data_IF_019683056645
#
_entry.id   IF_019683056645
#
_cell.length_a   1.000
_cell.length_b   1.000
_cell.length_c   1.000
_cell.angle_alpha   90.00
_cell.angle_beta   90.00
_cell.angle_gamma   90.00
#
_symmetry.space_group_name_H-M   'P 1'
#
loop_
_entity.id
_entity.type
_entity.pdbx_description
1 polymer ?
#
# COMPACT_ATOMS: atom_id res chain seq x y z
N UNK A 1 -18.61 -26.00 -18.28
CA UNK A 1 -17.92 -24.03 -18.67
C UNK A 1 -18.18 -24.00 -17.17
N UNK A 2 -17.23 -22.65 -17.80
CA UNK A 2 -17.23 -21.66 -15.67
C UNK A 2 -18.15 -20.73 -16.06
N UNK A 3 -19.19 -20.84 -14.36
CA UNK A 3 -19.97 -20.30 -14.38
C UNK A 3 -20.19 -18.49 -14.92
N UNK A 4 -20.88 -18.08 -15.11
CA UNK A 4 -20.73 -16.60 -15.41
C UNK A 4 -20.82 -15.44 -14.39
N UNK A 5 -21.27 -16.17 -13.00
CA UNK A 5 -21.18 -15.64 -11.75
C UNK A 5 -19.85 -15.83 -10.91
N UNK A 6 -19.18 -17.08 -11.50
CA UNK A 6 -17.60 -16.84 -10.98
C UNK A 6 -16.77 -16.24 -12.03
N UNK A 7 -16.55 -15.94 -12.88
CA UNK A 7 -16.31 -15.52 -13.89
C UNK A 7 -16.22 -14.13 -13.65
N UNK A 8 -17.66 -13.58 -13.43
CA UNK A 8 -17.53 -12.04 -13.23
C UNK A 8 -17.08 -11.55 -11.23
N UNK A 9 -17.13 -12.53 -10.57
CA UNK A 9 -17.00 -12.02 -9.25
C UNK A 9 -14.90 -11.98 -9.70
N UNK A 10 -14.72 -12.45 -10.27
CA UNK A 10 -12.96 -12.84 -10.67
C UNK A 10 -12.45 -11.86 -11.42
N UNK A 11 -13.37 -11.18 -12.06
CA UNK A 11 -13.16 -10.19 -13.40
C UNK A 11 -13.17 -8.66 -11.85
N UNK A 12 -14.60 -8.77 -11.21
CA UNK A 12 -14.76 -7.57 -10.18
C UNK A 12 -13.31 -7.42 -9.33
N UNK A 13 -12.70 -8.43 -8.83
CA UNK A 13 -11.51 -8.39 -7.93
C UNK A 13 -10.18 -8.38 -8.75
N UNK A 14 -10.15 -8.77 -10.16
CA UNK A 14 -9.20 -8.25 -10.88
C UNK A 14 -9.13 -6.79 -11.57
N UNK A 15 -10.24 -6.06 -11.74
CA UNK A 15 -10.33 -4.42 -11.60
C UNK A 15 -9.50 -4.07 -10.56
N UNK A 16 -10.16 -4.70 -9.58
CA UNK A 16 -9.72 -3.47 -8.42
C UNK A 16 -8.18 -3.67 -8.16
N UNK A 17 -7.73 -5.31 -8.22
CA UNK A 17 -6.30 -5.22 -8.24
C UNK A 17 -5.66 -4.09 -8.71
N UNK A 18 -6.30 -4.28 -10.37
CA UNK A 18 -5.49 -3.21 -10.81
C UNK A 18 -5.91 -1.65 -10.20
N UNK A 19 -7.17 -1.35 -9.78
CA UNK A 19 -7.50 0.16 -9.40
C UNK A 19 -6.34 0.50 -8.04
N UNK A 20 -6.29 -0.90 -7.30
CA UNK A 20 -5.49 -0.57 -6.27
C UNK A 20 -3.87 -0.40 -6.57
N UNK A 21 -3.36 -0.80 -7.80
CA UNK A 21 -1.97 -0.63 -8.56
C UNK A 21 -1.92 0.88 -8.71
N UNK A 22 -2.92 1.13 -9.80
CA UNK A 22 -2.71 2.60 -9.93
C UNK A 22 -2.72 3.44 -9.16
N UNK A 23 -3.69 3.40 -7.98
CA UNK A 23 -3.57 4.18 -7.02
C UNK A 23 -2.47 3.95 -6.08
N UNK A 24 -1.62 3.09 -5.83
CA UNK A 24 -0.65 2.90 -5.24
C UNK A 24 0.62 3.55 -5.87
N UNK A 25 0.47 3.63 -7.27
CA UNK A 25 1.61 4.33 -8.09
C UNK A 25 1.28 5.83 -8.14
N UNK A 26 -0.12 6.27 -8.58
CA UNK A 26 -0.01 7.55 -8.75
C UNK A 26 0.19 8.20 -6.92
N UNK A 27 -0.48 7.57 -6.05
CA UNK A 27 0.03 8.37 -4.86
C UNK A 27 1.55 8.77 -4.57
N UNK A 28 2.08 7.52 -5.17
CA UNK A 28 3.72 7.46 -4.35
C UNK A 28 4.57 7.82 -5.46
N UNK A 29 3.56 9.05 -6.42
CA UNK A 29 4.64 9.68 -7.78
C UNK A 29 3.93 11.20 -7.17
N UNK A 30 2.34 11.64 -6.70
CA UNK A 30 2.21 12.68 -6.60
C UNK A 30 2.58 13.09 -5.08
N UNK A 31 3.17 12.10 -4.24
CA UNK A 31 3.76 12.79 -2.47
C UNK A 31 5.32 12.90 -2.79
N UNK A 32 5.76 12.82 -3.99
CA UNK A 32 6.81 13.47 -4.36
C UNK A 32 7.36 14.77 -4.43
N UNK A 33 6.02 15.42 -4.94
CA UNK A 33 5.61 16.97 -4.70
C UNK A 33 6.30 17.85 -3.65
N UNK A 34 7.15 19.10 -3.79
CA UNK A 34 7.37 19.29 -3.12
C UNK A 34 5.96 19.83 -1.47
N UNK A 35 6.47 19.58 -0.90
CA UNK A 35 5.53 19.77 0.04
C UNK A 35 5.82 19.32 1.36
N UNK A 36 6.09 19.87 2.52
CA UNK A 36 6.79 20.34 3.85
C UNK A 36 6.74 19.09 4.93
N UNK A 37 5.06 18.83 4.99
CA UNK A 37 4.43 18.12 5.88
C UNK A 37 4.94 16.92 5.56
N UNK A 38 4.39 16.73 4.22
CA UNK A 38 4.19 15.43 3.87
C UNK A 38 5.85 14.72 3.54
N UNK A 39 6.93 15.34 2.89
CA UNK A 39 8.10 15.37 2.62
C UNK A 39 8.70 15.39 4.30
N UNK A 40 8.12 15.71 5.63
CA UNK A 40 8.86 15.11 6.59
C UNK A 40 7.79 14.07 6.75
N UNK A 41 6.46 13.76 6.91
CA UNK A 41 5.94 12.38 6.91
C UNK A 41 6.47 11.31 6.18
N UNK A 42 6.99 11.30 4.86
CA UNK A 42 7.22 10.17 4.13
C UNK A 42 8.81 10.14 3.20
N UNK A 43 9.64 9.21 3.54
CA UNK A 43 11.06 9.23 3.22
C UNK A 43 11.12 8.83 1.68
N UNK A 44 11.89 8.80 0.69
CA UNK A 44 12.24 7.78 -0.64
C UNK A 44 12.13 6.98 -0.13
N UNK A 45 12.38 6.08 0.82
CA UNK A 45 12.01 4.09 0.69
C UNK A 45 10.40 4.35 0.92
N UNK A 46 9.78 4.96 1.63
CA UNK A 46 8.46 4.26 1.77
C UNK A 46 7.47 4.80 0.48
N UNK A 47 8.07 6.04 -0.29
CA UNK A 47 7.12 6.18 -1.58
C UNK A 47 7.68 5.41 -2.43
N UNK A 48 9.23 5.06 -2.58
CA UNK A 48 10.07 3.83 -3.47
C UNK A 48 9.00 2.05 -3.17
N UNK A 49 8.45 2.13 -1.95
CA UNK A 49 7.81 0.92 -1.20
C UNK A 49 6.55 0.66 -2.25
N UNK A 50 6.09 1.69 -2.23
CA UNK A 50 4.32 2.09 -2.90
C UNK A 50 4.32 2.12 -4.14
N UNK A 51 5.62 2.69 -4.89
CA UNK A 51 6.04 2.38 -5.87
C UNK A 51 5.84 1.06 -6.65
N UNK A 52 6.67 0.41 -5.80
CA UNK A 52 7.11 -1.20 -5.67
C UNK A 52 5.75 -1.72 -5.81
N UNK A 53 4.81 -1.67 -5.03
CA UNK A 53 3.55 -2.35 -4.43
C UNK A 53 2.85 -1.97 -5.57
N UNK A 54 2.47 -0.84 -6.34
CA UNK A 54 1.82 -0.38 -7.25
C UNK A 54 2.19 -1.24 -8.85
N UNK A 55 3.73 -1.15 -9.37
CA UNK A 55 4.00 -1.97 -10.17
C UNK A 55 3.47 -3.53 -9.82
N UNK A 56 4.01 -4.10 -9.04
CA UNK A 56 3.44 -5.56 -8.67
C UNK A 56 2.31 -6.05 -8.74
N UNK A 57 1.47 -5.28 -8.50
CA UNK A 57 -0.08 -5.27 -8.78
C UNK A 57 -0.44 -4.81 -10.33
N UNK A 58 0.28 -4.05 -10.75
CA UNK A 58 -0.07 -3.74 -12.27
C UNK A 58 0.71 -4.93 -13.49
N UNK A 59 1.76 -5.93 -12.57
CA UNK A 59 2.27 -6.56 -13.64
C UNK A 59 1.69 -8.04 -12.89
N UNK A 60 0.80 -8.10 -11.79
CA UNK A 60 -0.41 -9.07 -11.70
C UNK A 60 -1.18 -9.16 -12.31
N UNK A 61 -1.77 -7.76 -12.62
CA UNK A 61 -3.19 -7.46 -13.70
C UNK A 61 -2.48 -8.35 -15.11
N UNK A 62 -1.75 -7.98 -15.97
CA UNK A 62 -1.08 -8.17 -16.62
C UNK A 62 -0.98 -9.73 -17.07
N UNK A 63 -0.40 -10.34 -16.19
CA UNK A 63 -0.34 -12.26 -15.64
C UNK A 63 -1.92 -12.45 -15.66
N UNK A 64 -2.97 -12.29 -14.72
CA UNK A 64 -4.01 -12.42 -14.57
C UNK A 64 -4.95 -12.26 -16.04
N UNK A 65 -4.83 -11.71 -17.12
CA UNK A 65 -5.65 -11.15 -18.05
C UNK A 65 -4.37 -12.72 -19.41
N UNK A 66 -3.62 -12.64 -19.15
CA UNK A 66 -2.56 -13.82 -19.87
C UNK A 66 -2.80 -14.99 -19.38
N UNK A 67 -3.29 -15.20 -18.45
CA UNK A 67 -4.07 -16.76 -17.50
C UNK A 67 -5.08 -16.52 -17.68
N UNK A 68 -6.08 -16.20 -17.57
CA UNK A 68 -7.61 -16.21 -18.11
C UNK A 68 -7.64 -16.50 -19.76
N UNK A 69 -6.97 -15.93 -20.52
CA UNK A 69 -7.16 -16.38 -21.94
C UNK A 69 -6.97 -17.36 -22.78
N UNK A 70 -6.09 -18.36 -21.59
CA UNK A 70 -6.05 -19.60 -21.83
C UNK A 70 -6.60 -20.25 -22.22
N UNK A 71 -6.32 -21.07 -23.16
CA UNK A 71 -7.33 -22.68 -23.06
C UNK A 71 -8.03 -23.13 -21.93
N UNK A 72 -9.28 -23.60 -21.80
CA UNK A 72 -9.62 -23.93 -20.81
C UNK A 72 -8.90 -25.11 -20.08
N UNK A 73 -8.22 -26.33 -20.88
CA UNK A 73 -7.91 -27.28 -20.77
C UNK A 73 -6.12 -26.46 -20.14
N UNK A 74 -5.84 -25.84 -20.49
CA UNK A 74 -4.32 -25.11 -19.29
C UNK A 74 -4.85 -23.91 -18.31
N UNK A 75 -4.50 -24.66 -17.02
CA UNK A 75 -4.79 -24.41 -15.98
C UNK A 75 -3.32 -23.63 -15.31
N UNK A 76 -1.73 -23.97 -16.09
CA UNK A 76 -0.96 -23.79 -15.27
C UNK A 76 -0.40 -21.76 -15.49
N UNK A 77 -0.65 -21.39 -16.52
CA UNK A 77 -1.05 -19.50 -16.13
C UNK A 77 -1.56 -19.01 -14.51
N UNK A 78 -3.13 -19.64 -14.54
CA UNK A 78 -3.42 -19.60 -13.15
C UNK A 78 -3.17 -19.76 -11.63
N UNK A 79 -2.55 -21.18 -12.05
CA UNK A 79 -1.84 -21.53 -11.00
C UNK A 79 0.03 -20.48 -11.08
N UNK A 80 0.42 -19.86 -11.87
CA UNK A 80 1.26 -18.71 -11.61
C UNK A 80 0.61 -17.47 -11.04
N UNK A 81 -0.33 -16.97 -11.43
CA UNK A 81 -1.23 -16.21 -11.16
C UNK A 81 -0.97 -16.22 -9.26
N UNK A 82 -1.62 -17.51 -8.92
CA UNK A 82 -1.70 -17.50 -7.61
C UNK A 82 -0.45 -17.44 -6.70
N UNK A 83 0.76 -17.83 -7.38
CA UNK A 83 1.86 -17.92 -6.39
C UNK A 83 2.65 -16.27 -6.76
N UNK A 84 1.83 -15.64 -8.04
CA UNK A 84 2.27 -13.89 -7.94
C UNK A 84 1.10 -13.39 -6.81
N UNK A 85 0.00 -13.71 -6.60
CA UNK A 85 -1.12 -12.81 -5.81
C UNK A 85 -0.22 -13.62 -4.24
N UNK A 86 0.35 -14.66 -3.96
CA UNK A 86 1.00 -15.00 -2.63
C UNK A 86 2.00 -13.89 -2.70
N UNK A 87 2.50 -14.10 -3.40
CA UNK A 87 3.77 -13.11 -3.29
C UNK A 87 3.61 -11.70 -2.63
N UNK A 88 2.26 -11.27 -3.82
CA UNK A 88 1.73 -9.74 -3.38
C UNK A 88 1.48 -9.59 -1.68
N UNK A 89 0.26 -11.03 -1.73
CA UNK A 89 0.29 -10.72 0.03
C UNK A 89 1.29 -10.78 0.77
N UNK A 90 2.23 -11.60 0.67
CA UNK A 90 3.28 -10.91 1.52
C UNK A 90 3.95 -9.90 1.35
N UNK A 91 4.17 -9.06 0.24
CA UNK A 91 4.63 -8.31 0.44
C UNK A 91 3.72 -6.76 0.92
N UNK A 92 2.26 -6.87 0.58
CA UNK A 92 0.92 -5.97 1.67
C UNK A 92 1.74 -6.30 3.21
N UNK A 93 1.88 -7.59 3.35
CA UNK A 93 1.46 -7.59 5.31
C UNK A 93 3.54 -6.82 5.66
N UNK A 94 3.80 -7.16 5.01
CA UNK A 94 5.37 -6.33 5.31
C UNK A 94 5.63 -5.31 5.62
N UNK A 95 5.33 -4.77 3.91
CA UNK A 95 4.69 -2.99 4.17
C UNK A 95 3.87 -2.37 4.67
N UNK A 96 2.47 -3.06 5.11
CA UNK A 96 1.55 -2.75 5.94
C UNK A 96 1.95 -2.52 7.49
N UNK A 97 2.72 -3.39 7.67
CA UNK A 97 3.01 -3.94 9.20
C UNK A 97 4.59 -2.96 9.11
N UNK A 98 5.29 -2.54 9.12
CA UNK A 98 6.41 -1.69 8.91
C UNK A 98 6.13 -0.08 9.39
N UNK A 99 4.69 0.25 7.90
CA UNK A 99 3.50 1.44 8.66
C UNK A 99 3.05 1.33 9.74
N UNK A 100 2.78 0.30 10.07
CA UNK A 100 2.01 0.43 10.86
C UNK A 100 2.89 0.08 12.31
N UNK A 101 4.04 -0.60 12.54
CA UNK A 101 4.75 -0.21 13.52
C UNK A 101 5.41 1.06 13.51
N UNK A 102 5.45 1.86 12.54
CA UNK A 102 5.38 2.98 12.80
C UNK A 102 4.95 4.11 13.60
N UNK A 103 3.74 3.71 12.88
CA UNK A 103 2.36 4.44 13.96
C UNK A 103 2.38 4.49 15.45
N UNK A 104 3.40 3.28 15.67
CA UNK A 104 3.13 3.16 17.40
C UNK A 104 4.46 3.90 18.19
N UNK A 105 5.20 4.32 17.05
CA UNK A 105 6.57 4.56 18.10
C UNK A 105 6.44 6.11 17.24
N UNK A 106 5.52 7.02 16.78
CA UNK A 106 5.20 7.97 16.08
C UNK A 106 6.33 9.14 16.98
N UNK A 107 5.60 9.53 17.77
CA UNK A 107 6.48 10.86 18.67
C UNK A 107 7.90 10.44 18.69
N UNK A 108 8.34 9.66 18.30
CA UNK A 108 9.99 8.86 18.99
C UNK A 108 10.90 9.10 17.51
N UNK A 109 9.91 8.37 16.74
CA UNK A 109 10.51 8.20 15.29
C UNK A 109 10.57 9.80 14.61
N UNK A 110 9.73 10.50 14.79
CA UNK A 110 9.42 12.06 14.13
C UNK A 110 10.32 12.68 14.86
N UNK A 111 10.08 12.71 16.28
CA UNK A 111 11.71 13.20 16.88
C UNK A 111 12.89 13.22 16.34
N UNK A 112 13.30 12.18 15.76
CA UNK A 112 14.68 11.57 15.36
C UNK A 112 14.44 12.00 13.71
N UNK A 113 13.70 12.15 12.60
CA UNK A 113 13.41 12.59 11.85
C UNK A 113 13.34 14.19 11.93
N UNK A 114 12.72 14.62 12.82
CA UNK A 114 13.05 16.36 12.93
C UNK A 114 14.22 16.83 13.14
N UNK A 115 14.67 16.34 14.18
CA UNK A 115 16.31 16.24 14.63
C UNK A 115 17.36 16.55 13.38
N UNK A 116 17.31 15.55 12.10
CA UNK A 116 17.73 15.13 11.47
C UNK A 116 17.89 16.54 10.08
N UNK A 117 16.40 17.35 9.88
CA UNK A 117 16.44 18.27 9.16
C UNK A 117 17.52 19.45 9.70
N UNK A 118 17.75 20.06 8.59
CA UNK A 118 18.53 21.45 8.82
C UNK A 118 17.31 22.19 9.58
N UNK A 119 18.62 23.51 10.02
CA UNK A 119 18.08 24.55 10.74
C UNK A 119 17.22 25.27 9.67
N UNK A 120 17.00 25.54 8.78
CA UNK A 120 16.16 26.14 7.81
C UNK A 120 15.32 25.40 7.44
N UNK A 121 14.73 24.34 7.40
CA UNK A 121 13.83 23.32 7.36
C UNK A 121 12.86 23.29 8.78
N UNK A 122 14.00 23.46 9.66
CA UNK A 122 13.14 23.27 11.38
C UNK A 122 12.37 24.31 11.31
N UNK A 123 12.88 25.87 11.08
CA UNK A 123 12.79 27.45 11.27
C UNK A 123 11.62 27.38 10.28
N UNK A 124 11.27 26.53 9.07
CA UNK A 124 10.13 26.62 8.18
C UNK A 124 9.19 25.68 8.49
N UNK A 125 9.38 24.39 9.42
CA UNK A 125 8.08 23.58 10.02
C UNK A 125 7.60 24.79 11.26
N UNK A 126 8.74 25.12 11.94
CA UNK A 126 8.22 25.69 13.57
C UNK A 126 7.32 26.89 12.85
N UNK A 127 7.77 27.34 12.10
CA UNK A 127 6.80 28.84 11.96
C UNK A 127 5.60 28.71 11.28
N UNK A 128 5.80 27.61 10.04
CA UNK A 128 4.14 26.89 9.62
C UNK A 128 3.36 26.50 10.89
N UNK A 129 3.99 25.55 11.86
CA UNK A 129 3.31 24.81 12.71
C UNK A 129 3.12 25.76 13.75
N UNK A 130 3.44 26.41 14.08
CA UNK A 130 3.29 27.50 14.95
C UNK A 130 3.84 27.39 16.45
N UNK A 131 4.90 26.68 16.38
CA UNK A 131 5.59 25.61 17.79
C UNK A 131 7.34 25.74 17.65
N UNK A 132 7.56 25.95 18.48
CA UNK A 132 9.61 26.09 18.95
C UNK A 132 9.62 24.81 19.93
N UNK A 133 10.92 24.17 19.19
CA UNK A 133 11.25 22.48 19.34
C UNK A 133 10.12 21.50 19.68
N UNK A 134 10.92 20.28 19.89
CA UNK A 134 10.58 19.53 19.35
C UNK A 134 9.31 18.32 20.59
N UNK A 135 9.77 18.61 21.84
CA UNK A 135 9.59 17.54 23.21
C UNK A 135 9.18 19.02 24.31
N UNK A 136 10.45 20.09 23.83
CA UNK A 136 10.27 21.22 24.72
C UNK A 136 10.97 22.38 23.96
N UNK A 137 10.99 23.68 24.82
CA UNK A 137 11.85 25.14 23.97
C UNK A 137 12.74 24.65 24.05
N UNK A 138 13.82 23.73 24.27
CA UNK A 138 15.62 23.65 23.94
C UNK A 138 15.48 22.20 23.29
N UNK A 139 14.66 21.56 22.97
CA UNK A 139 15.06 20.14 22.21
C UNK A 139 14.40 20.71 21.13
N UNK A 140 15.97 20.07 20.09
CA UNK A 140 15.91 20.45 18.70
C UNK A 140 14.94 21.61 18.48
N UNK A 141 15.28 22.58 19.00
CA UNK A 141 14.86 24.12 18.62
C UNK A 141 15.80 24.53 17.28
N UNK A 142 15.78 24.85 16.83
CA UNK A 142 16.03 26.12 15.89
C UNK A 142 15.62 27.55 16.07
N UNK A 143 16.73 28.30 16.02
CA UNK A 143 16.09 29.89 16.37
C UNK A 143 16.92 31.10 15.12
N UNK A 144 15.78 32.02 15.27
CA UNK A 144 16.16 32.82 13.99
C UNK A 144 14.42 32.73 12.90
N UNK A 145 13.48 31.95 12.97
CA UNK A 145 12.40 32.07 12.43
C UNK A 145 11.61 33.38 13.18
N UNK A 146 10.04 33.38 12.80
CA UNK A 146 9.40 34.71 12.75
C UNK A 146 8.23 34.10 14.30
N UNK A 147 8.43 32.42 14.24
CA UNK A 147 7.74 32.57 15.60
C UNK A 147 8.70 31.99 16.53
N UNK A 148 9.79 31.97 16.32
CA UNK A 148 10.80 31.22 17.26
C UNK A 148 11.73 32.41 16.95
N UNK A 149 12.46 33.23 17.46
CA UNK A 149 13.39 34.20 16.74
C UNK A 149 14.38 34.28 17.79
N UNK A 150 14.04 33.84 19.23
CA UNK A 150 15.05 33.88 20.34
C UNK A 150 14.62 32.92 21.35
N UNK A 151 15.31 31.86 21.95
CA UNK A 151 14.93 31.01 23.03
C UNK A 151 14.21 31.40 23.94
N UNK A 152 14.41 32.96 24.67
CA UNK A 152 13.36 33.29 25.27
C UNK A 152 11.65 33.11 24.78
N UNK A 153 11.48 33.88 23.59
CA UNK A 153 10.37 33.84 22.59
C UNK A 153 9.99 32.27 22.62
N UNK A 154 11.11 31.53 22.18
CA UNK A 154 10.76 30.06 22.31
C UNK A 154 9.98 29.04 23.57
N UNK A 155 10.68 29.75 24.65
CA UNK A 155 10.56 29.25 26.20
C UNK A 155 9.19 29.81 26.55
N UNK A 156 8.65 31.12 26.21
CA UNK A 156 7.36 31.74 26.21
C UNK A 156 6.44 31.41 25.46
N UNK A 157 6.42 30.73 24.34
CA UNK A 157 5.68 30.09 23.50
C UNK A 157 5.01 28.88 23.91
N UNK A 158 5.78 28.33 24.38
CA UNK A 158 5.28 27.12 25.82
C UNK A 158 4.49 25.81 24.46
N UNK A 159 4.11 26.12 23.21
CA UNK A 159 4.04 24.98 22.27
C UNK A 159 5.16 24.11 21.44
N UNK A 160 5.00 23.07 21.62
CA UNK A 160 6.28 22.05 20.81
C UNK A 160 5.66 21.66 19.72
N UNK A 161 6.34 21.07 18.85
CA UNK A 161 5.73 21.04 17.22
C UNK A 161 5.67 18.98 17.47
N UNK A 162 6.34 18.57 18.79
CA UNK A 162 5.81 16.99 18.62
C UNK A 162 4.28 16.60 18.53
N UNK A 163 2.98 17.60 18.98
CA UNK A 163 1.69 17.46 18.09
C UNK A 163 1.02 17.65 17.49
N UNK A 164 1.22 19.28 16.78
CA UNK A 164 1.01 19.31 15.18
C UNK A 164 1.71 18.49 14.13
N UNK A 165 2.84 17.77 14.37
CA UNK A 165 3.71 17.09 13.64
C UNK A 165 3.05 15.94 13.89
N UNK A 166 2.89 14.89 15.18
CA UNK A 166 2.16 13.64 14.81
C UNK A 166 0.72 14.07 14.41
N UNK A 167 -0.22 14.68 14.68
CA UNK A 167 -1.29 14.87 14.19
C UNK A 167 -1.43 14.73 12.99
N UNK A 168 -1.03 15.00 11.80
CA UNK A 168 -0.72 15.36 10.13
C UNK A 168 0.13 13.76 10.10
N UNK A 169 0.60 13.18 10.89
CA UNK A 169 1.75 12.16 10.57
C UNK A 169 0.53 11.08 11.12
N UNK A 170 -0.01 11.05 11.95
CA UNK A 170 -0.78 10.12 12.48
C UNK A 170 -2.30 9.35 11.31
N UNK A 171 -2.70 10.94 11.17
CA UNK A 171 -3.54 11.11 9.85
C UNK A 171 -3.81 10.15 9.09
N UNK A 172 -2.20 10.54 8.01
CA UNK A 172 -1.28 10.25 6.95
C UNK A 172 -1.60 8.76 6.65
N UNK A 173 -0.56 8.62 8.19
CA UNK A 173 -0.07 6.88 8.26
C UNK A 173 -1.14 6.12 7.94
N UNK A 174 -2.04 6.46 8.62
CA UNK A 174 -3.28 5.22 9.63
C UNK A 174 -4.35 5.53 8.10
N UNK A 175 -4.74 6.60 7.45
CA UNK A 175 -5.17 6.17 6.28
C UNK A 175 -4.52 5.21 5.09
N UNK A 176 -3.25 5.35 5.29
CA UNK A 176 -2.22 4.55 4.52
C UNK A 176 -2.13 2.86 4.61
N UNK A 177 -1.49 3.22 5.93
CA UNK A 177 -1.74 1.67 6.24
C UNK A 177 -2.96 0.55 6.05
N UNK A 178 -4.20 1.49 6.68
CA UNK A 178 -5.31 1.12 6.46
C UNK A 178 -5.81 0.45 5.10
N UNK A 179 -5.70 1.52 3.78
CA UNK A 179 -5.65 1.24 2.35
C UNK A 179 -4.94 0.10 2.22
N UNK A 180 -3.64 -0.11 2.54
CA UNK A 180 -2.43 -0.73 2.12
C UNK A 180 -2.95 -2.52 2.72
N UNK A 181 -3.72 -2.00 3.94
CA UNK A 181 -4.21 -3.74 4.55
C UNK A 181 -5.47 -3.90 3.44
N UNK A 182 -6.22 -2.98 2.90
CA UNK A 182 -7.63 -3.07 2.31
C UNK A 182 -7.18 -3.66 0.84
N UNK A 183 -5.93 -3.43 0.67
CA UNK A 183 -5.48 -4.33 -0.80
C UNK A 183 -5.05 -5.72 -0.50
N UNK A 184 -4.91 -6.27 0.68
CA UNK A 184 -4.79 -7.58 1.37
C UNK A 184 -6.32 -8.20 0.93
N UNK A 185 -7.77 -7.32 1.14
CA UNK A 185 -8.63 -8.35 1.11
C UNK A 185 -9.14 -8.36 -0.29
N UNK A 186 -8.43 -7.81 -1.42
CA UNK A 186 -8.63 -7.86 -2.87
C UNK A 186 -7.55 -8.95 -3.37
N UNK A 187 -6.67 -9.07 -2.89
CA UNK A 187 -5.14 -9.99 -3.06
C UNK A 187 -5.75 -11.35 -2.50
N UNK A 188 -6.56 -11.73 -1.75
CA UNK A 188 -7.36 -13.07 -0.69
C UNK A 188 -8.46 -13.42 -1.64
N UNK A 189 -9.24 -12.40 -2.02
CA UNK A 189 -10.67 -12.94 -2.68
C UNK A 189 -10.13 -13.10 -4.45
N UNK A 190 -9.04 -12.31 -4.84
CA UNK A 190 -8.58 -12.85 -6.25
C UNK A 190 -7.81 -14.46 -6.11
N UNK A 191 -7.19 -14.33 -5.62
CA UNK A 191 -6.71 -15.77 -4.82
C UNK A 191 -7.52 -17.29 -4.98
N UNK A 192 -8.73 -16.75 -3.93
CA UNK A 192 -9.82 -17.78 -3.98
C UNK A 192 -10.80 -18.00 -4.84
N UNK A 193 -11.04 -17.16 -5.90
CA UNK A 193 -11.78 -16.80 -7.00
C UNK A 193 -10.85 -17.28 -7.86
N UNK A 194 -9.36 -17.25 -7.72
CA UNK A 194 -8.41 -17.97 -8.91
C UNK A 194 -8.74 -19.32 -9.06
N UNK A 195 -8.55 -20.37 -7.71
CA UNK A 195 -8.24 -21.17 -6.95
C UNK A 195 -9.98 -22.17 -7.77
N UNK A 196 -10.74 -21.33 -7.02
CA UNK A 196 -12.19 -22.13 -7.67
C UNK A 196 -12.42 -21.75 -9.52
N UNK A 197 -11.31 -21.30 -10.01
CA UNK A 197 -11.67 -21.15 -11.15
C UNK A 197 -10.85 -22.04 -12.29
N UNK A 198 -9.70 -22.44 -11.64
CA UNK A 198 -8.86 -23.92 -11.90
C UNK A 198 -9.40 -25.08 -11.45
N UNK A 199 -9.84 -25.12 -10.23
CA UNK A 199 -10.98 -26.45 -9.59
C UNK A 199 -11.68 -26.75 -10.89
N UNK A 200 -12.58 -25.61 -11.19
CA UNK A 200 -13.61 -25.64 -12.27
C UNK A 200 -13.37 -26.16 -13.44
N UNK A 201 -12.00 -25.65 -14.15
CA UNK A 201 -11.28 -25.94 -15.08
C UNK A 201 -11.27 -27.86 -15.28
N UNK A 202 -10.57 -27.92 -14.49
CA UNK A 202 -10.24 -29.31 -14.51
C UNK A 202 -11.63 -30.07 -14.22
N UNK A 203 -12.32 -29.94 -13.41
CA UNK A 203 -13.68 -30.86 -12.99
C UNK A 203 -14.21 -31.26 -14.66
N UNK A 204 -14.19 -29.71 -15.46
CA UNK A 204 -14.77 -29.85 -16.71
C UNK A 204 -13.81 -30.96 -18.00
N UNK A 205 -12.91 -30.74 -17.87
CA UNK A 205 -11.56 -31.82 -18.57
C UNK A 205 -11.80 -33.35 -17.81
N UNK A 206 -11.75 -33.22 -16.72
CA UNK A 206 -12.31 -34.88 -16.05
C UNK A 206 -13.20 -35.35 -16.65
N UNK A 207 -14.85 -34.49 -16.74
CA UNK A 207 -15.61 -34.91 -17.59
C UNK A 207 -15.76 -35.22 -18.50
N UNK A 208 -15.16 -34.39 -19.40
CA UNK A 208 -14.84 -34.69 -21.18
C UNK A 208 -13.80 -35.72 -20.86
N UNK A 209 -12.68 -36.35 -20.40
CA UNK A 209 -11.78 -37.65 -20.23
C UNK A 209 -13.19 -39.06 -20.02
N UNK A 210 -13.94 -38.40 -19.02
CA UNK A 210 -14.60 -40.06 -18.67
C UNK A 210 -15.54 -39.95 -19.82
N UNK A 211 -16.23 -39.21 -20.16
CA UNK A 211 -17.09 -39.05 -21.51
C UNK A 211 -16.18 -39.68 -23.01
N UNK A 212 -15.18 -39.56 -23.47
CA UNK A 212 -14.46 -39.65 -23.85
C UNK A 212 -14.46 -41.41 -24.29
N UNK A 213 -13.77 -41.72 -22.49
CA UNK A 213 -13.77 -43.20 -22.57
C UNK A 213 -15.16 -44.23 -22.66
N UNK A 214 -16.52 -43.59 -22.45
CA UNK A 214 -17.89 -44.35 -22.36
C UNK A 214 -17.65 -44.23 -24.10
N UNK A 215 -17.26 -44.13 -24.95
CA UNK A 215 -17.64 -44.14 -26.46
C UNK A 215 -18.67 -42.84 -26.83
N UNK A 216 -18.74 -41.64 -25.84
CA UNK A 216 -19.36 -40.68 -26.28
C UNK A 216 -20.79 -40.23 -26.05
N UNK A 217 -21.31 -41.19 -25.53
CA UNK A 217 -22.39 -41.39 -25.36
C UNK A 217 -23.21 -40.50 -24.28
N UNK A 218 -22.50 -39.56 -23.32
CA UNK A 218 -22.88 -38.58 -23.21
C UNK A 218 -23.43 -38.71 -21.50
N UNK A 219 -22.43 -37.72 -20.44
CA UNK A 219 -23.15 -37.99 -19.42
C UNK A 219 -23.72 -36.08 -19.04
N UNK A 220 -23.74 -35.25 -20.54
CA UNK A 220 -23.34 -33.79 -20.24
C UNK A 220 -23.80 -33.45 -21.95
#
# INVERSE_FOLDING_TARGET
MVSKKLLGAWVFFDIFLLAAGILSLVLSIVWRAPNLLLNLTFSSTDLNSGTLLGVLFLVTFMISIAAIVQRNHVTIGLVILNWVLLINGIAVLVIGTYIWTYTLHERNNYHTVFGRQSDAIKIEIQDTLKCCGYFSATDEVALGGTFCPTAAAAAAANSFCVTPITKFADMTLNNVFSTIYGFMAIVICLFLATMCVIKKRQEIERFKKIDAKRGGKGFV
#
